data_IF_926956022856
#
_entry.id   IF_926956022856
#
_cell.length_a   1.000
_cell.length_b   1.000
_cell.length_c   1.000
_cell.angle_alpha   90.00
_cell.angle_beta   90.00
_cell.angle_gamma   90.00
#
_symmetry.space_group_name_H-M   'P 1'
#
loop_
_entity.id
_entity.type
_entity.pdbx_description
1 polymer ?
#
# COMPACT_ATOMS: atom_id res chain seq x y z
N UNK A 1 -10.68 1.91 2.58
CA UNK A 1 -8.85 1.90 1.87
C UNK A 1 -7.90 2.22 3.00
N UNK A 2 -6.94 1.49 3.41
CA UNK A 2 -5.48 2.02 4.23
C UNK A 2 -5.51 3.38 3.87
N UNK A 3 -5.36 4.38 4.70
CA UNK A 3 -4.49 5.08 4.63
C UNK A 3 -3.63 5.47 3.70
N UNK A 4 -3.06 6.43 2.50
CA UNK A 4 -1.17 6.74 2.65
C UNK A 4 -1.14 7.49 3.76
N UNK A 5 1.18 6.83 3.69
CA UNK A 5 1.72 7.29 4.78
C UNK A 5 2.06 8.65 4.71
N UNK A 6 1.68 9.87 5.49
CA UNK A 6 2.84 10.53 4.94
C UNK A 6 4.24 10.99 4.97
N UNK A 7 4.69 9.72 4.99
CA UNK A 7 6.22 9.70 4.78
C UNK A 7 6.26 9.49 3.05
N UNK A 8 4.93 8.49 2.70
CA UNK A 8 5.24 8.46 1.01
C UNK A 8 4.50 9.74 0.66
N UNK A 9 3.61 10.57 0.64
CA UNK A 9 3.63 12.02 0.58
C UNK A 9 4.67 12.64 0.26
N UNK A 10 5.37 13.08 1.58
CA UNK A 10 6.77 13.16 1.39
C UNK A 10 7.83 13.36 0.24
N UNK A 11 7.96 11.88 -0.33
CA UNK A 11 8.51 10.94 -1.29
C UNK A 11 8.27 11.44 -2.76
N UNK A 12 7.09 11.99 -2.99
CA UNK A 12 5.76 12.14 -4.35
C UNK A 12 6.28 13.79 -3.95
N UNK A 13 6.00 15.08 -3.03
CA UNK A 13 6.61 16.15 -2.67
C UNK A 13 7.62 16.13 -3.19
N UNK A 14 8.81 15.58 -2.73
CA UNK A 14 10.29 15.97 -3.07
C UNK A 14 10.58 15.90 -4.80
N UNK A 15 9.80 15.35 -5.62
CA UNK A 15 10.05 15.15 -7.15
C UNK A 15 9.37 16.84 -7.78
N UNK A 16 8.12 17.31 -6.89
CA UNK A 16 7.99 18.43 -7.67
C UNK A 16 7.85 19.73 -6.39
N UNK A 17 8.05 20.37 -6.94
CA UNK A 17 8.93 21.95 -6.29
C UNK A 17 7.93 22.43 -5.44
N UNK A 18 8.16 21.99 -4.46
CA UNK A 18 7.48 23.22 -3.51
C UNK A 18 5.78 23.85 -3.95
N UNK A 19 4.96 23.20 -3.41
CA UNK A 19 3.64 24.07 -2.55
C UNK A 19 2.41 22.65 -2.10
N UNK A 20 2.35 22.48 -0.88
CA UNK A 20 1.61 22.17 0.16
C UNK A 20 0.06 22.67 -0.16
N UNK A 21 -0.33 21.39 -1.51
CA UNK A 21 -1.78 21.40 -2.08
C UNK A 21 -1.92 19.71 -1.64
N UNK A 22 -3.08 19.22 -0.92
CA UNK A 22 -3.20 18.07 -0.32
C UNK A 22 -3.33 17.19 -1.54
N UNK A 23 -2.51 15.95 -1.07
CA UNK A 23 -1.90 15.01 -1.24
C UNK A 23 -3.31 14.58 -2.51
N UNK A 24 -2.37 14.44 -4.07
CA UNK A 24 -3.82 14.35 -4.91
C UNK A 24 -2.64 13.47 -6.06
N UNK A 25 -3.22 12.50 -6.77
CA UNK A 25 -2.64 11.98 -7.72
C UNK A 25 -2.52 13.17 -9.24
N UNK A 26 -1.76 13.08 -9.66
CA UNK A 26 -1.36 14.19 -10.19
C UNK A 26 -2.16 14.71 -11.65
N UNK A 27 -2.69 12.86 -11.96
CA UNK A 27 -4.17 13.44 -13.56
C UNK A 27 -5.28 12.56 -12.68
N UNK A 28 -6.21 13.42 -13.55
CA UNK A 28 -7.38 13.17 -13.43
C UNK A 28 -7.56 11.86 -13.40
N UNK A 29 -7.16 11.14 -14.50
CA UNK A 29 -7.36 9.57 -14.59
C UNK A 29 -6.90 8.55 -13.11
N UNK A 30 -6.31 9.28 -12.91
CA UNK A 30 -5.22 8.49 -11.81
C UNK A 30 -6.37 8.66 -10.45
N UNK A 31 -6.89 9.67 -10.52
CA UNK A 31 -7.92 10.59 -9.18
C UNK A 31 -9.15 9.46 -9.21
N UNK A 32 -9.44 9.45 -10.71
CA UNK A 32 -10.51 8.44 -11.21
C UNK A 32 -10.42 6.80 -10.51
N UNK A 33 -9.57 6.41 -10.54
CA UNK A 33 -9.04 5.25 -10.15
C UNK A 33 -8.96 4.36 -9.18
N UNK A 34 -7.95 5.54 -8.19
CA UNK A 34 -7.67 5.38 -6.82
C UNK A 34 -9.39 6.34 -5.75
N UNK A 35 -10.22 6.57 -6.40
CA UNK A 35 -11.69 6.71 -5.92
C UNK A 35 -12.36 5.89 -6.59
N UNK A 36 -12.30 5.15 -7.57
CA UNK A 36 -13.30 3.41 -8.03
C UNK A 36 -12.52 2.23 -6.73
N UNK A 37 -11.20 2.66 -6.77
CA UNK A 37 -10.52 1.66 -5.79
C UNK A 37 -11.08 1.63 -4.24
N UNK A 38 -11.07 3.30 -3.85
CA UNK A 38 -11.30 3.43 -2.50
C UNK A 38 -13.11 2.99 -2.33
N UNK A 39 -14.33 3.09 -3.14
CA UNK A 39 -15.13 2.97 -3.12
C UNK A 39 -15.69 1.16 -3.10
N UNK A 40 -14.80 0.71 -4.25
CA UNK A 40 -14.84 -0.69 -4.04
C UNK A 40 -14.05 -1.44 -3.04
N UNK A 41 -13.20 -0.95 -1.91
CA UNK A 41 -12.93 -1.10 -1.04
C UNK A 41 -14.11 -1.57 0.18
N UNK A 42 -14.59 0.13 0.16
CA UNK A 42 -15.21 0.05 1.18
C UNK A 42 -16.95 -1.07 0.93
N UNK A 43 -17.46 -1.01 -0.33
CA UNK A 43 -18.19 -1.92 -0.72
C UNK A 43 -18.06 -3.13 -0.06
N UNK A 44 -16.73 -4.22 -0.59
CA UNK A 44 -16.18 -4.91 -0.44
C UNK A 44 -15.96 -4.72 1.39
N UNK A 45 -16.05 -4.17 1.83
CA UNK A 45 -15.81 -4.12 3.77
C UNK A 45 -17.19 -4.15 4.18
N UNK A 46 -18.16 -3.54 3.40
CA UNK A 46 -19.66 -3.27 4.22
C UNK A 46 -20.43 -4.76 3.63
N UNK A 47 -20.11 -5.69 2.55
CA UNK A 47 -20.42 -6.87 2.56
C UNK A 47 -19.91 -8.04 3.48
N UNK A 48 -18.52 -7.61 4.00
CA UNK A 48 -18.18 -8.93 4.94
C UNK A 48 -18.67 -8.12 6.24
N UNK A 49 -18.88 -7.32 6.40
CA UNK A 49 -19.71 -6.82 7.86
C UNK A 49 -20.79 -7.73 7.79
N UNK A 50 -21.53 -7.36 6.75
CA UNK A 50 -23.01 -8.29 6.64
C UNK A 50 -23.12 -9.23 7.27
N UNK A 51 -21.99 -10.03 5.93
CA UNK A 51 -21.67 -11.44 6.17
C UNK A 51 -21.65 -12.19 7.79
N UNK A 52 -20.63 -11.47 8.05
CA UNK A 52 -20.26 -11.28 9.79
C UNK A 52 -21.60 -11.45 10.38
N UNK A 53 -22.48 -10.96 10.86
CA UNK A 53 -23.60 -10.85 11.10
C UNK A 53 -24.53 -11.75 11.04
N UNK A 54 -25.06 -12.32 9.38
CA UNK A 54 -25.72 -13.39 9.13
C UNK A 54 -24.98 -14.53 9.58
N UNK A 55 -23.46 -14.41 9.50
CA UNK A 55 -23.48 -15.88 10.41
C UNK A 55 -23.25 -15.90 11.85
N UNK A 56 -23.05 -14.95 12.31
CA UNK A 56 -23.37 -14.94 14.07
C UNK A 56 -25.11 -15.08 14.43
N UNK A 57 -25.75 -14.49 13.24
CA UNK A 57 -27.63 -14.66 13.78
C UNK A 57 -27.47 -16.28 13.51
N UNK A 58 -27.09 -16.81 12.43
CA UNK A 58 -27.49 -18.11 12.54
C UNK A 58 -26.39 -18.89 12.95
N UNK A 59 -25.33 -18.79 13.93
CA UNK A 59 -25.03 -19.64 14.84
C UNK A 59 -25.99 -19.77 16.01
N UNK A 60 -26.46 -18.33 16.33
CA UNK A 60 -27.71 -18.29 17.66
C UNK A 60 -28.19 -19.02 17.22
N UNK A 61 -29.33 -18.71 15.94
CA UNK A 61 -30.40 -19.51 15.75
C UNK A 61 -30.29 -21.14 15.86
N UNK A 62 -28.85 -21.45 15.58
CA UNK A 62 -28.15 -22.98 15.66
C UNK A 62 -28.33 -23.49 17.08
N UNK A 63 -27.94 -22.64 17.97
CA UNK A 63 -28.05 -22.24 19.40
C UNK A 63 -29.09 -23.22 19.95
N UNK A 64 -30.28 -21.86 19.63
CA UNK A 64 -31.64 -21.73 20.19
C UNK A 64 -32.36 -23.47 19.62
N UNK A 65 -32.03 -23.49 18.67
CA UNK A 65 -32.68 -25.00 17.72
C UNK A 65 -32.30 -26.03 18.50
N UNK A 66 -31.21 -26.20 18.74
CA UNK A 66 -30.38 -27.61 19.59
C UNK A 66 -30.68 -27.56 21.00
N UNK A 67 -31.44 -26.64 21.69
CA UNK A 67 -32.26 -26.54 23.03
C UNK A 67 -33.86 -26.52 22.88
N UNK A 68 -34.24 -26.50 21.53
CA UNK A 68 -35.99 -26.48 21.72
C UNK A 68 -36.28 -28.20 22.21
N UNK A 69 -37.59 -28.25 22.54
CA UNK A 69 -38.46 -29.09 22.88
C UNK A 69 -39.20 -29.56 22.03
N UNK A 70 -38.90 -30.33 20.81
CA UNK A 70 -40.34 -30.84 19.54
C UNK A 70 -39.80 -31.21 18.29
N UNK A 71 -38.59 -31.32 17.93
CA UNK A 71 -37.78 -32.21 16.86
C UNK A 71 -37.27 -33.41 17.84
N UNK A 72 -37.66 -34.63 16.55
CA UNK A 72 -36.93 -35.80 17.35
C UNK A 72 -35.43 -35.02 16.83
N UNK A 73 -34.78 -36.35 17.56
CA UNK A 73 -33.09 -36.20 17.25
C UNK A 73 -32.67 -36.50 15.91
N UNK A 74 -33.22 -37.44 14.88
CA UNK A 74 -32.95 -37.31 13.35
C UNK A 74 -33.14 -36.08 12.76
N UNK A 75 -34.64 -35.39 12.67
CA UNK A 75 -35.35 -34.24 12.45
C UNK A 75 -33.40 -32.66 12.65
N UNK A 76 -33.50 -33.12 14.12
CA UNK A 76 -32.03 -31.95 14.28
C UNK A 76 -31.03 -32.34 13.66
N UNK A 77 -30.62 -33.95 13.44
CA UNK A 77 -29.11 -33.57 12.79
C UNK A 77 -29.78 -33.19 11.40
N UNK A 78 -30.79 -33.61 11.10
CA UNK A 78 -31.00 -33.10 9.21
C UNK A 78 -30.73 -31.68 9.23
N UNK A 79 -31.33 -31.01 10.24
CA UNK A 79 -31.56 -29.83 10.03
C UNK A 79 -30.54 -29.24 10.44
N UNK A 80 -29.24 -29.50 11.57
CA UNK A 80 -27.87 -29.12 11.76
C UNK A 80 -27.06 -29.51 10.39
N UNK A 81 -26.95 -30.48 9.47
CA UNK A 81 -26.39 -30.42 8.18
C UNK A 81 -26.71 -29.85 7.15
N UNK A 82 -28.32 -30.19 7.20
CA UNK A 82 -28.21 -28.48 5.80
C UNK A 82 -27.88 -26.69 6.24
N UNK A 83 -28.21 -27.01 7.78
CA UNK A 83 -27.80 -25.09 8.41
C UNK A 83 -26.10 -25.06 8.42
N UNK A 84 -25.46 -26.39 8.46
CA UNK A 84 -24.00 -26.14 8.10
C UNK A 84 -23.28 -25.69 6.78
N UNK A 85 -24.18 -25.87 6.34
CA UNK A 85 -24.34 -25.42 4.29
C UNK A 85 -24.01 -23.87 4.47
N UNK A 86 -24.70 -23.04 5.28
CA UNK A 86 -25.05 -21.95 5.09
C UNK A 86 -24.16 -21.18 6.09
N UNK A 87 -23.70 -21.27 7.44
CA UNK A 87 -22.33 -20.89 7.50
C UNK A 87 -21.02 -20.82 6.54
N UNK A 88 -21.02 -22.44 6.23
CA UNK A 88 -19.72 -22.35 5.49
C UNK A 88 -19.86 -21.60 3.77
N UNK A 89 -20.74 -21.78 3.67
CA UNK A 89 -21.10 -20.82 2.07
C UNK A 89 -20.63 -18.94 2.64
N UNK A 90 -21.40 -18.70 3.80
CA UNK A 90 -20.95 -17.32 4.48
C UNK A 90 -19.30 -17.05 4.68
N UNK A 91 -18.44 -17.95 5.14
CA UNK A 91 -16.98 -18.15 5.17
C UNK A 91 -16.56 -18.04 3.74
N UNK A 92 -16.61 -19.00 3.17
CA UNK A 92 -15.89 -18.52 1.90
C UNK A 92 -16.48 -17.41 0.77
N UNK A 93 -17.82 -16.76 1.24
CA UNK A 93 -18.36 -15.19 0.44
C UNK A 93 -17.08 -14.32 1.63
N UNK A 94 -16.91 -14.74 2.56
CA UNK A 94 -16.49 -13.41 3.40
C UNK A 94 -14.68 -13.86 2.85
N UNK A 95 -14.34 -15.09 3.02
CA UNK A 95 -12.90 -15.21 2.36
C UNK A 95 -12.76 -14.65 0.96
N UNK A 96 -13.08 -14.89 -0.33
CA UNK A 96 -13.38 -13.95 -1.61
C UNK A 96 -13.70 -12.88 -1.75
N UNK A 97 -14.19 -12.19 -0.42
CA UNK A 97 -14.28 -10.99 -0.51
C UNK A 97 -13.34 -10.26 0.03
N UNK A 98 -12.71 -10.42 1.08
CA UNK A 98 -11.53 -10.37 1.86
C UNK A 98 -9.91 -10.48 1.18
N UNK A 99 -10.10 -11.74 -0.03
CA UNK A 99 -9.31 -11.98 -1.43
C UNK A 99 -9.41 -10.44 -2.09
N UNK A 100 -10.64 -10.08 -2.34
CA UNK A 100 -10.59 -9.03 -3.36
C UNK A 100 -10.28 -7.61 -2.54
N UNK A 101 -10.56 -7.54 -1.30
CA UNK A 101 -9.70 -6.00 -0.78
C UNK A 101 -8.60 -6.03 -0.92
N UNK A 102 -7.76 -7.32 -0.60
CA UNK A 102 -5.87 -7.47 -0.55
C UNK A 102 -5.64 -7.24 -1.95
N UNK A 103 -6.49 -7.01 -3.38
CA UNK A 103 -6.15 -7.15 -4.73
C UNK A 103 -6.34 -6.02 -4.87
N UNK A 104 -7.53 -4.90 -4.00
CA UNK A 104 -7.64 -3.66 -4.26
C UNK A 104 -6.69 -2.61 -3.62
N UNK A 105 -5.68 -3.28 -2.64
CA UNK A 105 -4.79 -2.43 -1.70
C UNK A 105 -3.63 -2.85 -2.62
N UNK A 106 -2.88 -3.70 -2.99
CA UNK A 106 -2.45 -3.90 -4.48
C UNK A 106 -2.31 -3.16 -5.49
N UNK A 107 -3.62 -2.58 -6.17
CA UNK A 107 -3.69 -1.87 -7.00
C UNK A 107 -3.51 -0.69 -6.86
N UNK A 108 -3.69 -0.17 -5.79
CA UNK A 108 -4.05 1.34 -4.95
C UNK A 108 -2.23 1.48 -4.94
N UNK A 109 -1.32 0.37 -4.27
CA UNK A 109 0.20 0.05 -3.70
C UNK A 109 0.64 0.59 -5.37
N UNK A 110 -0.09 -0.44 -6.17
CA UNK A 110 1.34 -0.09 -7.82
C UNK A 110 0.35 1.77 -8.27
N UNK A 111 -0.70 2.09 -7.78
CA UNK A 111 -0.78 3.30 -8.30
C UNK A 111 -0.11 4.51 -7.76
N UNK A 112 0.38 4.26 -6.37
CA UNK A 112 1.25 5.09 -5.62
C UNK A 112 2.96 5.08 -5.88
N UNK A 113 3.30 3.91 -6.32
CA UNK A 113 4.73 3.38 -6.32
C UNK A 113 5.32 3.65 -7.82
N UNK A 114 3.99 3.81 -8.80
CA UNK A 114 4.46 4.02 -10.30
C UNK A 114 4.79 5.89 -10.17
N UNK A 115 3.63 6.65 -9.62
CA UNK A 115 4.15 7.74 -9.64
C UNK A 115 5.53 8.37 -8.70
N UNK A 116 5.86 7.53 -7.32
CA UNK A 116 7.24 7.59 -6.80
C UNK A 116 8.12 7.33 -7.52
N UNK A 117 9.35 8.37 -7.98
CA UNK A 117 10.55 8.46 -8.50
C UNK A 117 11.77 7.18 -7.60
N UNK A 118 11.15 5.95 -7.80
CA UNK A 118 11.81 4.73 -7.43
C UNK A 118 12.64 4.34 -7.82
N UNK A 119 13.66 3.46 -7.51
CA UNK A 119 14.33 2.71 -8.17
C UNK A 119 14.20 1.50 -8.42
N UNK A 120 13.80 0.50 -9.25
CA UNK A 120 13.17 -0.56 -9.38
C UNK A 120 13.14 -1.70 -8.26
N UNK A 121 14.44 -1.87 -7.16
CA UNK A 121 14.54 -2.33 -6.01
C UNK A 121 13.85 -2.31 -4.75
N UNK A 122 13.55 -0.61 -5.20
CA UNK A 122 12.17 0.04 -3.64
C UNK A 122 11.30 -0.23 -4.21
N UNK A 123 10.79 -0.26 -5.14
CA UNK A 123 9.83 -0.51 -6.03
C UNK A 123 8.54 -1.76 -5.31
N UNK A 124 10.37 -3.11 -5.58
CA UNK A 124 9.95 -4.12 -5.67
C UNK A 124 9.47 -4.33 -4.14
N UNK A 125 10.25 -4.01 -3.07
CA UNK A 125 10.36 -4.13 -1.64
C UNK A 125 9.13 -3.34 -1.16
N UNK A 126 8.42 -2.09 -1.74
CA UNK A 126 6.88 -1.72 -1.51
C UNK A 126 5.98 -2.27 -1.90
N UNK A 127 6.18 -2.66 -2.59
CA UNK A 127 4.80 -4.06 -3.50
C UNK A 127 5.03 -5.10 -2.78
N UNK A 128 5.43 -5.95 -2.39
CA UNK A 128 5.68 -7.03 -1.38
C UNK A 128 5.41 -7.13 0.00
N UNK A 129 5.52 -5.21 0.73
CA UNK A 129 5.09 -5.46 1.73
C UNK A 129 3.92 -5.89 2.34
N UNK A 130 3.99 -6.55 3.73
CA UNK A 130 2.67 -7.06 4.46
C UNK A 130 1.41 -6.18 4.36
N UNK A 131 -0.07 -6.37 3.60
CA UNK A 131 -0.88 -5.62 3.89
C UNK A 131 -1.54 -5.33 5.82
N UNK A 132 -1.47 -4.20 5.91
CA UNK A 132 -2.15 -3.81 7.07
C UNK A 132 -3.11 -2.92 6.94
N UNK A 133 -4.08 -2.87 7.69
CA UNK A 133 -5.82 -2.57 7.72
C UNK A 133 -5.42 -0.60 7.86
N UNK A 134 -4.28 -0.45 8.86
CA UNK A 134 -4.28 1.14 9.45
C UNK A 134 -3.24 1.57 8.00
N UNK A 135 -2.68 1.21 7.16
CA UNK A 135 -1.48 1.50 6.61
C UNK A 135 -1.51 1.02 5.15
N UNK A 136 -1.14 2.03 4.51
CA UNK A 136 -1.34 0.93 2.69
C UNK A 136 0.49 0.54 2.55
N UNK A 137 1.38 0.99 3.02
CA UNK A 137 2.55 0.24 2.95
C UNK A 137 3.47 -0.19 4.36
N UNK A 138 2.82 0.48 5.53
CA UNK A 138 3.41 0.59 6.41
C UNK A 138 4.59 0.68 7.41
N UNK A 139 5.44 -0.13 7.91
CA UNK A 139 6.46 0.29 8.06
C UNK A 139 8.00 0.37 7.36
N UNK A 140 7.49 -0.77 5.66
CA UNK A 140 8.29 -0.73 4.41
C UNK A 140 8.77 0.75 4.33
N UNK A 141 7.64 1.40 4.15
CA UNK A 141 8.35 3.04 3.51
C UNK A 141 9.69 3.46 3.91
N UNK A 142 9.68 3.09 5.77
CA UNK A 142 11.10 3.70 6.54
C UNK A 142 12.51 2.94 6.75
N UNK A 143 11.70 1.53 5.60
CA UNK A 143 13.14 0.92 5.44
C UNK A 143 13.67 1.45 3.98
N UNK A 144 12.81 1.61 3.21
CA UNK A 144 13.46 2.63 1.79
C UNK A 144 13.72 3.83 2.25
N UNK A 145 13.12 5.05 2.97
CA UNK A 145 13.91 6.10 3.26
C UNK A 145 15.01 5.85 3.82
N UNK A 146 15.01 4.95 4.86
CA UNK A 146 16.69 4.46 5.73
C UNK A 146 17.65 4.42 4.44
N UNK A 147 17.01 3.50 3.35
CA UNK A 147 17.88 3.30 2.38
C UNK A 147 18.56 3.81 1.19
N UNK A 148 17.49 5.10 0.92
CA UNK A 148 17.55 6.21 0.56
C UNK A 148 18.70 7.18 0.88
N UNK A 149 18.76 7.26 2.35
CA UNK A 149 18.75 8.48 3.35
C UNK A 149 20.82 8.13 2.47
N UNK A 150 20.94 6.46 3.20
CA UNK A 150 22.16 6.77 3.06
C UNK A 150 22.98 5.96 1.97
N UNK A 151 22.21 6.24 0.59
CA UNK A 151 22.35 6.17 -0.58
C UNK A 151 23.05 7.54 -0.95
N UNK A 152 22.11 8.22 -0.33
CA UNK A 152 22.24 10.12 -0.51
C UNK A 152 24.07 10.55 0.21
N UNK A 153 24.01 9.84 1.38
CA UNK A 153 25.01 10.25 2.30
C UNK A 153 26.01 9.30 1.47
N UNK A 154 25.85 7.89 0.73
CA UNK A 154 27.32 7.56 0.20
C UNK A 154 27.91 8.51 -0.89
N UNK A 155 26.94 8.82 -1.74
CA UNK A 155 26.65 9.52 -2.78
C UNK A 155 27.69 10.89 -2.54
N UNK A 156 27.27 11.79 -1.45
CA UNK A 156 27.36 13.02 -0.96
C UNK A 156 29.19 12.51 -0.52
N UNK A 157 29.39 11.46 -0.01
CA UNK A 157 30.63 10.86 0.59
C UNK A 157 31.76 10.59 -0.60
N UNK A 158 31.13 10.25 -1.97
CA UNK A 158 32.28 10.33 -2.54
C UNK A 158 32.94 11.84 -2.96
N UNK A 159 34.14 11.49 -2.86
CA UNK A 159 35.02 13.00 -3.52
C UNK A 159 34.56 13.06 -5.03
N UNK A 160 34.58 13.96 -5.95
CA UNK A 160 34.42 14.20 -6.92
C UNK A 160 35.74 14.45 -7.34
N UNK A 161 36.52 13.21 -7.59
CA UNK A 161 37.80 13.02 -8.26
C UNK A 161 37.22 13.05 -9.87
N UNK A 162 37.79 14.14 -10.31
CA UNK A 162 37.06 14.01 -11.75
C UNK A 162 38.86 14.57 -12.58
N UNK A 163 39.04 13.44 -12.62
CA UNK A 163 40.54 13.13 -13.85
C UNK A 163 40.28 13.92 -15.37
N UNK A 164 40.69 14.96 -15.32
CA UNK A 164 40.15 15.80 -16.78
C UNK A 164 41.27 15.46 -17.71
N UNK A 165 41.22 14.82 -18.82
CA UNK A 165 42.21 14.83 -19.65
C UNK A 165 42.77 15.76 -20.13
N UNK A 166 44.66 16.09 -19.85
CA UNK A 166 45.34 17.03 -20.17
C UNK A 166 45.18 17.84 -21.88
N UNK A 167 45.43 18.93 -21.84
CA UNK A 167 45.86 19.36 -23.09
C UNK A 167 46.11 20.65 -22.83
N UNK A 168 47.61 20.64 -22.98
CA UNK A 168 48.80 21.96 -22.81
C UNK A 168 48.07 23.22 -22.56
N UNK A 169 48.91 24.31 -21.83
CA UNK A 169 48.57 25.56 -21.10
C UNK A 169 49.43 26.28 -22.43
N UNK A 170 48.57 27.24 -23.27
CA UNK A 170 49.06 28.68 -24.17
C UNK A 170 48.61 29.72 -23.22
N UNK A 171 49.68 30.22 -22.27
CA UNK A 171 49.73 31.37 -21.52
C UNK A 171 50.21 32.61 -22.31
N UNK A 172 49.63 33.43 -23.26
CA UNK A 172 50.19 34.59 -23.89
C UNK A 172 50.39 35.32 -22.51
N UNK A 173 50.94 36.59 -22.18
CA UNK A 173 51.34 36.80 -21.02
C UNK A 173 50.82 37.75 -20.59
N UNK A 174 51.16 38.20 -19.21
CA UNK A 174 50.65 39.55 -18.39
C UNK A 174 52.13 39.61 -17.27
N UNK A 175 52.93 40.81 -17.52
CA UNK A 175 53.84 41.57 -16.96
C UNK A 175 53.38 41.85 -15.39
N UNK A 176 54.18 41.72 -14.28
CA UNK A 176 54.01 42.29 -13.45
C UNK A 176 55.55 42.24 -12.44
N UNK A 177 55.76 43.62 -12.99
CA UNK A 177 57.42 43.86 -12.07
C UNK A 177 57.46 43.98 -10.47
N UNK A 178 58.20 43.07 -9.92
CA UNK A 178 58.65 43.06 -8.59
C UNK A 178 59.37 44.72 -7.98
N UNK A 179 58.52 45.49 -6.85
CA UNK A 179 58.89 46.41 -6.23
C UNK A 179 60.20 46.11 -5.48
N UNK A 180 61.43 46.60 -6.03
CA UNK A 180 62.80 46.58 -4.55
C UNK A 180 63.27 47.38 -5.43
#
# INVERSE_FOLDING_TARGET
MPPIEETLASYLSLGEASSLKALSLPSEPLQQTSSLNGGAYAAAGHAVASLHTVAVLQADLLKDLNKGQGLSPDEVAELCRTTDLAPWATKQATTAMCRSMVAIVVMERHLWVNLADLGKKEKGFLLNAPVSPSELFGTSIEIVRGLGRRRCALLLSKPLFFEGPGLSPNIKGVQARPVL
#
